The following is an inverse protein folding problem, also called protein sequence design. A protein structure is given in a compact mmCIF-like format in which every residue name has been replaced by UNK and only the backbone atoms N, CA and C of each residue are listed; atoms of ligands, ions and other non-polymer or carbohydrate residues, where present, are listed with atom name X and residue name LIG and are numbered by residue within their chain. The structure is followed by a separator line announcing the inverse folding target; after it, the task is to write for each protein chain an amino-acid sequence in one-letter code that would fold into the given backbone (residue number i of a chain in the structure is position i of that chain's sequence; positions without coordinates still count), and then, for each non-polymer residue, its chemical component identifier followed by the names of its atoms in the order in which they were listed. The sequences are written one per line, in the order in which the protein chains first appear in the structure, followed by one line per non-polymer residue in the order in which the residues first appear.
data_IF_037494510702
#
_entry.id   IF_037494510702
#
_cell.length_a   1.000
_cell.length_b   1.000
_cell.length_c   1.000
_cell.angle_alpha   90.00
_cell.angle_beta   90.00
_cell.angle_gamma   90.00
#
_symmetry.space_group_name_H-M   'P 1'
#
loop_
_entity.id
_entity.type
_entity.pdbx_description
1 polymer ?
#
# COMPACT_ATOMS: atom_id res chain seq x y z
N UNK A 1 23.42 5.88 -18.88
CA UNK A 1 24.12 6.83 -18.04
C UNK A 1 23.61 8.38 -19.09
N UNK A 2 22.35 8.84 -18.85
CA UNK A 2 22.06 9.98 -19.76
C UNK A 2 22.44 10.81 -18.74
N UNK A 3 23.31 12.03 -19.35
CA UNK A 3 23.97 13.18 -18.94
C UNK A 3 22.77 14.15 -18.95
N UNK A 4 22.65 14.81 -17.65
CA UNK A 4 21.82 16.05 -17.38
C UNK A 4 22.78 17.18 -18.09
N UNK A 5 21.50 18.14 -18.08
CA UNK A 5 21.98 19.75 -18.54
C UNK A 5 22.66 20.38 -17.59
N UNK A 6 23.25 21.16 -18.69
CA UNK A 6 24.10 22.31 -18.27
C UNK A 6 24.02 23.24 -16.75
N UNK A 7 22.44 23.27 -16.91
CA UNK A 7 21.90 24.12 -15.97
C UNK A 7 21.66 23.74 -14.69
N UNK A 8 21.84 22.61 -14.30
CA UNK A 8 21.65 21.96 -13.08
C UNK A 8 22.68 22.80 -12.33
N UNK A 9 22.39 23.76 -10.97
CA UNK A 9 23.66 23.72 -9.99
C UNK A 9 23.51 23.27 -9.03
N UNK A 10 25.15 23.07 -9.09
CA UNK A 10 25.52 21.80 -8.42
C UNK A 10 25.47 21.89 -6.43
N UNK A 11 24.39 22.31 -6.08
CA UNK A 11 23.98 22.44 -4.48
C UNK A 11 24.75 21.01 -3.73
N UNK A 12 25.23 21.22 -2.59
CA UNK A 12 25.40 19.81 -1.91
C UNK A 12 24.82 19.15 -1.19
N UNK A 13 23.48 19.18 -1.56
CA UNK A 13 22.44 18.11 -1.18
C UNK A 13 21.87 17.22 -2.21
N UNK A 14 21.86 16.93 -3.36
CA UNK A 14 21.06 16.54 -4.25
C UNK A 14 22.15 15.36 -4.80
N UNK A 15 21.64 14.27 -4.50
CA UNK A 15 21.84 12.99 -5.31
C UNK A 15 20.99 12.96 -6.43
N UNK A 16 21.80 12.67 -7.76
CA UNK A 16 21.07 12.29 -9.25
C UNK A 16 19.83 11.55 -9.20
N UNK A 17 18.76 11.36 -9.37
CA UNK A 17 17.61 11.12 -10.16
C UNK A 17 17.45 11.41 -10.68
N UNK A 18 17.47 11.73 -12.21
CA UNK A 18 16.72 12.72 -13.78
C UNK A 18 15.52 11.77 -13.84
N UNK A 19 13.91 12.23 -13.17
CA UNK A 19 13.27 11.62 -13.82
C UNK A 19 12.34 11.89 -15.02
N UNK A 20 12.46 11.56 -16.01
CA UNK A 20 11.49 12.49 -17.33
C UNK A 20 10.14 12.15 -17.31
N UNK A 21 9.51 12.98 -17.07
CA UNK A 21 8.01 12.94 -16.61
C UNK A 21 7.69 14.56 -17.00
N UNK A 22 7.01 14.50 -18.52
CA UNK A 22 6.91 15.37 -19.02
C UNK A 22 8.06 16.57 -19.88
N UNK A 23 8.09 16.88 -20.63
CA UNK A 23 8.93 18.34 -21.42
C UNK A 23 9.39 19.59 -20.63
N UNK A 24 9.61 19.56 -19.13
CA UNK A 24 9.96 20.31 -18.58
C UNK A 24 11.52 19.74 -17.72
N UNK A 25 12.58 20.00 -18.09
CA UNK A 25 14.04 20.36 -17.47
C UNK A 25 14.04 20.72 -16.38
N UNK A 26 13.21 20.25 -15.02
CA UNK A 26 13.47 20.79 -13.44
C UNK A 26 14.49 19.72 -13.24
N UNK A 27 15.72 20.43 -12.66
CA UNK A 27 16.91 20.18 -11.85
C UNK A 27 16.35 20.26 -10.31
N UNK A 28 15.22 19.21 -10.02
CA UNK A 28 14.97 18.93 -8.59
C UNK A 28 15.73 19.36 -7.51
N UNK A 29 16.35 20.40 -7.27
CA UNK A 29 16.63 19.56 -5.23
C UNK A 29 16.05 18.64 -4.59
N UNK A 30 16.50 17.43 -4.11
CA UNK A 30 15.67 16.48 -3.34
C UNK A 30 15.69 17.05 -1.95
N UNK A 31 15.39 17.89 -1.66
CA UNK A 31 15.17 18.32 -0.53
C UNK A 31 13.69 18.86 -0.10
N UNK A 32 13.35 18.43 1.27
CA UNK A 32 11.71 19.53 1.61
C UNK A 32 11.35 20.81 1.00
N UNK A 33 12.34 21.22 0.31
CA UNK A 33 11.76 22.92 -0.13
C UNK A 33 11.15 22.40 -1.77
N UNK A 34 11.25 20.91 -2.05
CA UNK A 34 10.33 20.90 -3.27
C UNK A 34 8.76 20.48 -3.23
N UNK A 35 8.06 20.53 -2.62
CA UNK A 35 7.03 19.73 -2.46
C UNK A 35 5.93 20.29 -2.41
N UNK A 36 5.41 20.50 -3.84
CA UNK A 36 4.11 21.12 -4.28
C UNK A 36 2.73 20.92 -3.21
N UNK A 37 1.81 21.78 -3.02
CA UNK A 37 0.54 21.28 -2.25
C UNK A 37 0.29 19.70 -2.59
N UNK A 38 0.14 19.63 -3.71
CA UNK A 38 -0.80 18.17 -4.63
C UNK A 38 0.06 17.24 -3.79
N UNK A 39 2.01 16.94 -3.86
CA UNK A 39 2.55 16.01 -3.20
C UNK A 39 2.42 15.79 -1.76
N UNK A 40 2.61 17.20 -1.62
CA UNK A 40 2.11 16.86 0.15
C UNK A 40 0.65 16.17 1.04
N UNK A 41 -0.54 16.58 -0.12
CA UNK A 41 -1.30 15.91 0.25
C UNK A 41 -1.61 14.47 0.32
N UNK A 42 -1.14 14.14 -0.86
CA UNK A 42 -0.94 12.28 -1.88
C UNK A 42 0.24 11.60 -0.44
N UNK A 43 1.09 12.18 -0.03
CA UNK A 43 1.77 11.83 0.84
C UNK A 43 1.32 11.13 2.31
N UNK A 44 0.99 12.40 2.88
CA UNK A 44 0.16 12.41 4.37
C UNK A 44 -1.03 11.59 3.96
N UNK A 45 -1.57 11.70 3.05
CA UNK A 45 -2.94 10.42 2.56
C UNK A 45 -2.62 9.30 2.47
N UNK A 46 -1.49 8.77 2.27
CA UNK A 46 -0.40 7.27 2.19
C UNK A 46 -0.04 6.80 3.51
N UNK A 47 0.35 8.31 4.11
CA UNK A 47 1.01 7.63 6.02
C UNK A 47 -0.40 7.56 6.35
N UNK A 48 -1.02 8.49 6.34
CA UNK A 48 -2.30 7.62 6.83
C UNK A 48 -2.84 6.22 6.55
N UNK A 49 -3.10 6.24 5.35
CA UNK A 49 -3.76 4.63 4.63
C UNK A 49 -2.69 3.53 5.51
N UNK A 50 -1.29 3.45 5.63
CA UNK A 50 -0.66 2.46 6.04
C UNK A 50 -0.62 2.18 7.56
N UNK A 51 -0.42 3.76 8.07
CA UNK A 51 -0.32 3.70 9.80
C UNK A 51 -1.85 2.69 9.86
N UNK A 52 -2.98 3.51 9.19
CA UNK A 52 -4.22 2.79 9.86
C UNK A 52 -3.99 1.20 9.46
N UNK A 53 -3.64 0.45 8.63
CA UNK A 53 -3.31 -0.38 8.12
C UNK A 53 -2.80 -1.30 9.15
N UNK A 54 -1.40 -1.28 9.05
CA UNK A 54 -0.60 -1.38 10.54
C UNK A 54 -0.75 -1.64 11.93
N UNK A 55 -2.02 -0.51 12.33
CA UNK A 55 -2.46 -0.65 13.92
C UNK A 55 -3.73 -1.78 13.08
N UNK A 56 -4.61 -1.53 12.36
CA UNK A 56 -5.96 -2.30 12.67
C UNK A 56 -5.42 -4.18 11.71
N UNK A 57 -5.70 -4.11 10.39
CA UNK A 57 -5.25 -4.90 9.58
C UNK A 57 -4.72 -6.02 9.95
N UNK A 58 -3.48 -5.13 9.57
CA UNK A 58 -1.88 -6.21 9.93
C UNK A 58 -2.21 -6.92 11.34
N UNK A 59 -2.00 -6.61 12.60
CA UNK A 59 -1.98 -7.61 13.85
C UNK A 59 -3.02 -8.34 14.05
N UNK A 60 -4.31 -7.34 13.75
CA UNK A 60 -5.89 -8.25 14.38
C UNK A 60 -6.04 -9.19 13.11
N UNK A 61 -5.67 -9.37 12.02
CA UNK A 61 -5.97 -10.90 10.77
C UNK A 61 -4.89 -11.57 11.86
N UNK A 62 -3.95 -11.35 11.90
CA UNK A 62 -3.23 -12.77 12.34
C UNK A 62 -3.30 -12.92 13.80
N UNK A 63 -4.09 -12.70 14.79
CA UNK A 63 -4.44 -12.73 15.73
C UNK A 63 -5.85 -13.50 16.10
N UNK A 64 -6.55 -12.97 15.02
CA UNK A 64 -8.14 -13.66 14.55
C UNK A 64 -8.09 -14.94 14.50
N UNK A 65 -7.03 -15.32 13.10
CA UNK A 65 -6.43 -16.70 13.19
C UNK A 65 -6.03 -17.50 14.73
N UNK A 66 -5.43 -16.77 15.31
CA UNK A 66 -4.78 -17.50 16.69
C UNK A 66 -6.05 -17.82 17.62
N UNK A 67 -7.10 -16.61 17.48
CA UNK A 67 -7.81 -16.71 18.86
C UNK A 67 -9.19 -17.82 18.33
N UNK A 68 -9.34 -18.10 16.70
CA UNK A 68 -10.49 -18.35 16.53
C UNK A 68 -9.97 -19.95 16.28
N UNK A 69 -9.01 -20.86 16.11
CA UNK A 69 -8.35 -22.14 16.32
C UNK A 69 -7.64 -22.53 17.45
N UNK A 70 -8.83 -23.85 17.52
CA UNK A 70 -7.98 -24.24 18.88
C UNK A 70 -6.51 -25.15 18.65
N UNK A 71 -5.78 -25.25 19.57
CA UNK A 71 -4.17 -25.29 19.85
C UNK A 71 -3.83 -26.60 18.83
N UNK A 72 -4.41 -27.39 18.89
CA UNK A 72 -3.91 -28.50 18.11
C UNK A 72 -4.04 -28.92 16.57
N UNK A 73 -4.84 -27.39 16.03
CA UNK A 73 -5.29 -27.53 14.33
C UNK A 73 -4.94 -26.46 14.09
N UNK A 74 -4.03 -25.42 14.59
CA UNK A 74 -3.83 -24.25 14.57
C UNK A 74 -2.05 -24.00 13.78
N UNK A 75 -1.53 -25.09 14.17
CA UNK A 75 -0.58 -24.68 12.73
C UNK A 75 -0.66 -25.17 11.08
N UNK A 76 -1.78 -25.94 10.93
CA UNK A 76 -2.36 -26.58 9.88
C UNK A 76 -3.23 -25.29 8.91
N UNK A 77 -3.97 -24.57 9.65
CA UNK A 77 -4.94 -23.50 9.62
C UNK A 77 -3.94 -22.05 9.05
N UNK A 78 -2.90 -22.18 10.25
CA UNK A 78 -1.69 -20.97 9.58
C UNK A 78 -1.06 -20.81 8.65
N UNK A 79 -1.09 -22.36 8.02
CA UNK A 79 -0.37 -22.72 6.91
C UNK A 79 -1.48 -22.67 5.39
N UNK A 80 -2.55 -22.91 6.04
CA UNK A 80 -3.40 -22.18 4.53
C UNK A 80 -3.70 -20.76 4.81
N UNK A 81 -3.59 -20.46 5.50
CA UNK A 81 -3.68 -18.99 5.22
C UNK A 81 -2.69 -17.82 5.13
N UNK A 82 -1.36 -18.41 5.38
CA UNK A 82 0.01 -18.05 4.76
C UNK A 82 0.01 -18.61 3.01
N UNK A 83 -0.36 -19.64 2.88
CA UNK A 83 -0.37 -19.79 1.34
C UNK A 83 -1.67 -18.87 0.24
N UNK A 84 -2.70 -18.82 1.24
CA UNK A 84 -3.70 -18.31 0.28
C UNK A 84 -3.39 -16.43 0.68
N UNK A 85 -2.78 -15.52 1.96
CA UNK A 85 -2.32 -14.39 1.62
C UNK A 85 -1.24 -14.24 0.64
N UNK A 86 -0.05 -15.19 0.52
CA UNK A 86 0.59 -15.45 -1.01
C UNK A 86 0.11 -15.19 -2.08
N UNK A 87 -0.62 -16.67 -2.31
CA UNK A 87 -1.29 -16.57 -3.86
C UNK A 87 -2.14 -15.15 -3.81
N UNK A 88 -3.16 -14.25 -3.36
CA UNK A 88 -3.70 -13.35 -3.66
C UNK A 88 -2.81 -11.76 -3.67
N UNK A 89 -1.56 -12.10 -2.61
CA UNK A 89 -0.04 -11.45 -3.27
C UNK A 89 0.26 -11.13 -4.63
N UNK A 90 0.10 -12.67 -4.76
CA UNK A 90 1.09 -12.71 -6.08
C UNK A 90 0.34 -12.34 -7.35
N UNK A 91 -1.33 -12.78 -7.27
CA UNK A 91 -2.01 -12.43 -8.43
C UNK A 91 -2.29 -10.37 -8.71
N UNK A 92 -1.67 -9.90 -7.16
CA UNK A 92 -2.11 -8.53 -7.03
C UNK A 92 -0.96 -7.77 -7.68
N UNK A 93 -0.07 -8.39 -7.75
CA UNK A 93 1.46 -7.81 -8.35
C UNK A 93 1.67 -8.23 -9.78
N UNK A 94 0.66 -9.17 -10.26
CA UNK A 94 0.40 -9.05 -11.73
C UNK A 94 -0.78 -8.38 -12.05
N UNK A 95 -2.12 -8.44 -11.75
CA UNK A 95 -3.13 -7.64 -12.08
C UNK A 95 -3.03 -5.86 -12.26
N UNK A 96 -2.05 -5.58 -11.00
CA UNK A 96 -2.20 -3.97 -11.20
C UNK A 96 -1.17 -3.37 -11.79
N UNK A 97 -0.18 -3.76 -12.35
CA UNK A 97 0.32 -3.29 -13.68
C UNK A 97 0.03 -3.18 -14.99
N UNK A 98 -0.85 -3.98 -14.89
CA UNK A 98 -2.03 -4.60 -16.48
C UNK A 98 -3.50 -3.53 -16.37
N UNK A 99 -3.95 -3.27 -15.04
CA UNK A 99 -5.05 -2.08 -14.73
C UNK A 99 -3.87 -0.68 -15.25
N UNK A 100 -3.41 -0.43 -14.50
CA UNK A 100 -2.42 0.92 -14.43
C UNK A 100 -2.89 1.07 -16.10
N UNK A 101 -1.76 0.17 -17.11
CA UNK A 101 -1.96 0.68 -18.21
C UNK A 101 -3.08 0.26 -19.06
N UNK A 102 -4.09 -0.39 -18.56
CA UNK A 102 -5.78 0.20 -19.51
C UNK A 102 -6.40 0.67 -18.85
N UNK A 103 -6.64 1.46 -17.96
CA UNK A 103 -7.85 2.09 -17.50
C UNK A 103 -7.01 3.37 -16.69
N UNK A 104 -5.88 3.65 -16.42
CA UNK A 104 -5.34 4.74 -15.67
C UNK A 104 -5.18 4.83 -14.20
N UNK A 105 -4.32 5.53 -14.06
CA UNK A 105 -3.99 5.58 -12.58
C UNK A 105 -5.22 6.21 -11.46
N UNK A 106 -6.12 6.68 -11.91
CA UNK A 106 -7.05 7.73 -11.11
C UNK A 106 -8.10 6.42 -11.08
N UNK A 107 -8.44 5.87 -12.19
CA UNK A 107 -9.37 4.74 -12.19
C UNK A 107 -9.28 3.60 -11.41
N UNK A 108 -8.00 2.99 -11.30
CA UNK A 108 -7.42 1.47 -10.34
C UNK A 108 -7.73 2.06 -9.05
N UNK A 109 -7.10 3.45 -8.53
CA UNK A 109 -7.34 3.65 -7.18
C UNK A 109 -8.76 3.92 -6.62
N UNK A 110 -10.03 4.34 -7.25
CA UNK A 110 -11.64 4.45 -7.03
C UNK A 110 -11.73 2.74 -6.83
N UNK A 111 -11.42 1.71 -7.99
CA UNK A 111 -11.98 0.50 -7.51
C UNK A 111 -11.29 -0.24 -6.25
N UNK A 112 -9.90 0.31 -6.10
CA UNK A 112 -9.61 -0.43 -4.77
C UNK A 112 -10.38 0.18 -4.08
N UNK A 113 -10.81 1.58 -3.75
CA UNK A 113 -11.31 2.42 -2.81
C UNK A 113 -13.01 1.91 -2.05
N UNK A 114 -13.86 1.54 -3.48
CA UNK A 114 -14.63 0.70 -3.40
C UNK A 114 -14.85 -1.13 -2.42
N UNK A 115 -13.53 -1.41 -3.43
CA UNK A 115 -12.98 -2.95 -2.61
C UNK A 115 -13.05 -3.05 -1.17
N UNK A 116 -12.18 -1.62 -0.65
CA UNK A 116 -12.10 -1.28 0.66
C UNK A 116 -13.53 -1.14 1.45
N UNK A 117 -14.25 -0.12 1.11
CA UNK A 117 -15.75 0.21 1.83
C UNK A 117 -16.89 -1.68 1.75
N UNK A 118 -16.40 -2.63 0.24
CA UNK A 118 -16.99 -3.82 0.61
C UNK A 118 -16.27 -4.84 2.13
N UNK A 119 -15.25 -4.81 1.78
CA UNK A 119 -14.44 -5.32 2.88
C UNK A 119 -14.82 -4.83 4.54
N UNK A 120 -14.73 -3.62 4.26
CA UNK A 120 -15.29 -3.14 5.72
C UNK A 120 -16.48 -3.42 6.18
N UNK A 121 -17.51 -3.75 5.36
CA UNK A 121 -18.68 -4.01 5.52
C UNK A 121 -18.96 -5.71 5.60
N UNK A 122 -18.19 -6.26 4.88
CA UNK A 122 -18.19 -7.74 5.38
C UNK A 122 -17.73 -8.04 6.56
N UNK A 123 -16.74 -7.06 6.95
CA UNK A 123 -15.96 -7.77 8.56
C UNK A 123 -16.97 -7.43 9.35
N UNK A 124 -18.31 -6.02 9.54
CA UNK A 124 -18.29 -5.85 10.51
C UNK A 124 -19.64 -6.71 10.47
N UNK A 125 -20.28 -7.55 9.57
CA UNK A 125 -21.11 -8.23 9.41
C UNK A 125 -20.90 -9.71 9.65
N UNK A 126 -19.72 -10.09 9.35
CA UNK A 126 -19.16 -11.68 9.49
C UNK A 126 -18.01 -12.32 10.27
N UNK A 127 -17.46 -11.08 10.80
CA UNK A 127 -16.43 -11.43 11.81
C UNK A 127 -17.42 -10.91 13.54
N UNK A 128 -17.62 -12.28 13.66
CA UNK A 128 -18.25 -11.74 14.85
C UNK A 128 -17.24 -11.42 16.15
N UNK A 129 -17.16 -10.15 17.13
CA UNK A 129 -16.44 -9.98 18.03
C UNK A 129 -15.64 -10.86 18.96
N UNK A 130 -14.02 -11.67 18.69
CA UNK A 130 -13.99 -12.72 19.70
C UNK A 130 -13.41 -11.98 21.13
N UNK A 131 -13.68 -10.87 20.95
CA UNK A 131 -13.01 -10.54 22.27
C UNK A 131 -14.35 -10.90 23.58
N UNK A 132 -13.19 -11.46 24.25
CA UNK A 132 -14.02 -11.87 25.99
C UNK A 132 -14.42 -13.35 26.00
N UNK A 133 -14.62 -14.14 25.10
CA UNK A 133 -15.13 -15.77 24.99
C UNK A 133 -13.39 -16.13 25.59
N UNK A 134 -13.30 -17.20 26.67
CA UNK A 134 -12.40 -17.82 27.00
C UNK A 134 -12.71 -19.24 26.42
N UNK A 135 -11.55 -19.84 25.82
CA UNK A 135 -11.11 -20.62 25.14
C UNK A 135 -11.67 -22.23 26.10
#
# INVERSE_FOLDING_TARGET
MISCPSSCVWDAGCASECSAETDDYLCTCCGISGINFQKSVILTALFIYIGGYQIGFGPISWLLISEIFPLEVRGKAVSIAVVTNFFWNTIMTFIFPIELNLIGQSLTFFIYAIILIFSINFIYHRVPETKGLTL
#
